data_IF_554558702147
#
_entry.id   IF_554558702147
#
_cell.length_a   1.000
_cell.length_b   1.000
_cell.length_c   1.000
_cell.angle_alpha   90.00
_cell.angle_beta   90.00
_cell.angle_gamma   90.00
#
_symmetry.space_group_name_H-M   'P 1'
#
loop_
_entity.id
_entity.type
_entity.pdbx_description
1 polymer ?
#
# COMPACT_ATOMS: atom_id res chain seq x y z
N UNK A 1 -19.92 -20.11 -3.99
CA UNK A 1 -20.29 -20.64 -2.87
C UNK A 1 -21.68 -21.29 -2.49
N UNK A 2 -22.35 -22.19 -2.98
CA UNK A 2 -23.43 -22.73 -3.05
C UNK A 2 -24.16 -22.93 -1.66
N UNK A 3 -24.75 -22.36 -0.79
CA UNK A 3 -25.00 -22.85 0.28
C UNK A 3 -26.54 -23.24 0.15
N UNK A 4 -26.97 -24.68 0.90
CA UNK A 4 -28.40 -25.19 0.46
C UNK A 4 -29.16 -24.39 0.99
N UNK A 5 -30.66 -24.59 0.14
CA UNK A 5 -31.72 -24.20 0.16
C UNK A 5 -32.83 -24.91 1.69
N UNK A 6 -32.50 -24.69 2.94
CA UNK A 6 -33.51 -24.97 3.71
C UNK A 6 -33.64 -23.77 5.04
N UNK A 7 -34.49 -23.75 5.68
CA UNK A 7 -34.66 -22.39 6.65
C UNK A 7 -35.10 -21.29 5.88
N UNK A 8 -36.91 -20.93 5.24
CA UNK A 8 -37.37 -20.35 5.32
C UNK A 8 -38.94 -20.78 6.40
N UNK A 9 -39.18 -20.05 7.49
CA UNK A 9 -40.20 -19.98 7.55
C UNK A 9 -41.20 -18.37 6.97
N UNK A 10 -42.34 -18.69 6.19
CA UNK A 10 -42.96 -17.93 5.19
C UNK A 10 -43.48 -16.90 5.89
N UNK A 11 -42.73 -16.28 7.54
CA UNK A 11 -43.73 -15.03 8.17
C UNK A 11 -42.83 -13.89 9.06
N UNK A 12 -41.31 -14.21 8.11
CA UNK A 12 -40.75 -13.47 9.38
C UNK A 12 -39.33 -12.67 8.13
N UNK A 13 -39.49 -11.12 7.92
CA UNK A 13 -38.65 -10.64 7.13
C UNK A 13 -37.20 -10.49 8.05
N UNK A 14 -36.75 -11.47 8.60
CA UNK A 14 -35.68 -11.78 9.44
C UNK A 14 -34.33 -12.61 8.49
N UNK A 15 -32.94 -12.11 8.49
CA UNK A 15 -32.22 -12.75 8.10
C UNK A 15 -31.96 -13.83 9.13
N UNK A 16 -31.77 -15.06 8.11
CA UNK A 16 -30.90 -16.35 9.37
C UNK A 16 -29.80 -16.90 9.09
N UNK A 17 -28.80 -17.34 9.44
CA UNK A 17 -27.62 -18.06 9.02
C UNK A 17 -27.04 -18.95 10.17
N UNK A 18 -26.83 -20.30 10.04
CA UNK A 18 -26.64 -21.76 10.25
C UNK A 18 -25.12 -21.67 10.95
N UNK A 19 -24.60 -21.29 12.02
CA UNK A 19 -23.34 -20.99 11.54
C UNK A 19 -21.84 -22.06 12.27
N UNK A 20 -23.32 -23.73 12.62
CA UNK A 20 -22.97 -24.40 12.69
C UNK A 20 -21.90 -25.41 12.09
N UNK A 21 -21.81 -25.48 10.59
CA UNK A 21 -20.14 -25.83 9.71
C UNK A 21 -19.40 -24.77 9.39
N UNK A 22 -19.29 -23.83 10.65
CA UNK A 22 -18.00 -23.18 10.87
C UNK A 22 -17.55 -23.41 12.23
N UNK A 23 -17.90 -24.45 12.96
CA UNK A 23 -17.72 -24.61 14.08
C UNK A 23 -18.21 -24.11 15.64
N UNK A 24 -19.77 -22.89 14.94
CA UNK A 24 -20.60 -22.13 15.77
C UNK A 24 -21.82 -23.06 16.35
N UNK A 25 -22.34 -23.28 17.35
CA UNK A 25 -23.24 -23.82 18.13
C UNK A 25 -24.45 -23.02 17.81
N UNK A 26 -24.59 -22.34 17.09
CA UNK A 26 -25.56 -21.25 17.25
C UNK A 26 -26.05 -20.67 15.76
N UNK A 27 -27.25 -20.11 15.66
CA UNK A 27 -27.59 -19.30 14.35
C UNK A 27 -27.72 -17.93 14.54
N UNK A 28 -27.15 -16.97 13.50
CA UNK A 28 -26.90 -15.93 13.43
C UNK A 28 -28.49 -15.51 13.11
N UNK A 29 -29.27 -15.04 13.93
CA UNK A 29 -30.77 -13.80 13.54
C UNK A 29 -30.08 -12.16 13.13
N UNK A 30 -30.53 -11.86 12.56
CA UNK A 30 -30.89 -10.35 12.15
C UNK A 30 -32.51 -9.99 11.51
N UNK A 31 -32.61 -9.20 12.38
CA UNK A 31 -33.70 -8.42 12.29
C UNK A 31 -33.85 -7.54 11.24
N UNK A 32 -35.26 -7.08 10.73
CA UNK A 32 -35.19 -6.36 9.45
C UNK A 32 -35.29 -4.87 9.91
N UNK A 33 -35.27 -4.14 8.63
CA UNK A 33 -34.71 -2.50 8.94
C UNK A 33 -36.03 -1.77 9.73
N UNK A 34 -37.14 -2.13 9.98
CA UNK A 34 -38.13 -1.61 10.67
C UNK A 34 -37.83 -1.72 11.88
N UNK A 35 -37.06 -2.90 12.29
CA UNK A 35 -36.98 -3.43 13.98
C UNK A 35 -35.39 -3.41 14.65
N UNK A 36 -35.10 -2.16 14.02
CA UNK A 36 -33.41 -2.03 14.09
C UNK A 36 -32.11 -2.13 13.35
N UNK A 37 -32.79 -3.62 12.94
CA UNK A 37 -31.16 -4.53 12.86
C UNK A 37 -30.76 -4.79 14.14
N UNK A 38 -31.94 -5.24 14.83
CA UNK A 38 -31.39 -6.30 16.23
C UNK A 38 -30.84 -7.70 15.69
N UNK A 39 -29.84 -7.70 16.66
CA UNK A 39 -29.20 -9.57 16.34
C UNK A 39 -29.37 -9.96 17.25
N UNK A 40 -29.24 -11.64 17.14
CA UNK A 40 -29.35 -12.45 17.94
C UNK A 40 -28.89 -13.64 17.71
N UNK A 41 -28.15 -14.23 18.96
CA UNK A 41 -27.80 -16.21 18.50
C UNK A 41 -28.72 -16.94 19.14
N UNK A 42 -29.59 -17.76 18.24
CA UNK A 42 -30.64 -19.03 18.78
C UNK A 42 -29.41 -19.90 18.92
N UNK A 43 -29.29 -20.80 19.84
CA UNK A 43 -28.93 -21.52 20.07
C UNK A 43 -29.56 -23.30 19.55
N UNK A 44 -28.95 -24.32 19.63
CA UNK A 44 -29.73 -25.63 19.95
C UNK A 44 -30.68 -25.98 20.72
N UNK A 45 -30.45 -25.42 21.95
CA UNK A 45 -31.44 -25.88 23.08
C UNK A 45 -32.47 -24.64 23.29
N UNK A 46 -32.42 -23.79 22.29
CA UNK A 46 -33.80 -22.97 22.22
C UNK A 46 -33.52 -21.68 23.25
N UNK A 47 -32.36 -20.99 23.75
CA UNK A 47 -31.77 -20.32 24.23
C UNK A 47 -31.47 -19.16 23.38
N UNK A 48 -31.76 -17.76 23.44
CA UNK A 48 -31.73 -16.57 22.94
C UNK A 48 -30.81 -15.76 23.75
N UNK A 49 -29.59 -15.28 22.97
CA UNK A 49 -28.80 -14.25 23.47
C UNK A 49 -28.97 -12.93 22.16
N UNK A 50 -29.04 -11.57 22.69
CA UNK A 50 -28.60 -10.18 22.10
C UNK A 50 -27.59 -10.39 21.59
N UNK A 51 -26.97 -10.18 20.18
CA UNK A 51 -25.62 -9.64 20.17
C UNK A 51 -25.35 -8.12 19.85
N UNK A 52 -24.62 -7.71 20.64
CA UNK A 52 -24.22 -6.15 20.22
C UNK A 52 -22.93 -6.17 19.20
N UNK A 53 -22.99 -5.22 18.53
CA UNK A 53 -21.72 -5.10 17.63
C UNK A 53 -21.77 -5.62 16.15
N UNK A 54 -20.09 -5.80 15.28
CA UNK A 54 -20.44 -6.42 14.26
C UNK A 54 -20.67 -7.64 14.16
N UNK A 55 -21.42 -7.90 12.72
CA UNK A 55 -21.62 -9.87 12.75
C UNK A 55 -20.25 -10.30 11.58
N UNK A 56 -19.47 -9.39 11.36
CA UNK A 56 -18.27 -9.90 10.45
C UNK A 56 -18.64 -10.65 9.38
N UNK A 57 -20.29 -10.33 8.85
CA UNK A 57 -20.56 -10.75 7.49
C UNK A 57 -20.77 -9.15 6.83
N UNK A 58 -19.90 -8.79 5.26
CA UNK A 58 -20.60 -7.18 4.67
C UNK A 58 -21.89 -7.83 4.51
N UNK A 59 -22.96 -6.74 3.88
CA UNK A 59 -23.99 -6.60 3.46
C UNK A 59 -24.31 -7.22 1.93
N UNK A 60 -23.23 -7.06 1.15
CA UNK A 60 -22.45 -7.92 -0.11
C UNK A 60 -22.45 -9.51 0.71
N UNK A 61 -22.03 -9.90 1.38
CA UNK A 61 -21.85 -11.67 1.66
C UNK A 61 -23.42 -12.28 2.18
N UNK A 62 -23.85 -11.18 2.95
CA UNK A 62 -25.48 -11.37 3.09
C UNK A 62 -26.40 -11.25 2.15
N UNK A 63 -26.37 -10.75 1.11
CA UNK A 63 -27.00 -10.57 -0.42
C UNK A 63 -26.71 -12.02 -1.05
N UNK A 64 -25.94 -12.59 -0.89
CA UNK A 64 -25.01 -13.56 -1.41
C UNK A 64 -25.81 -14.80 -1.44
N UNK A 65 -26.30 -14.71 0.18
CA UNK A 65 -27.17 -15.83 1.03
C UNK A 65 -28.15 -16.62 0.42
N UNK A 66 -28.87 -17.24 1.03
CA UNK A 66 -30.12 -17.72 0.80
C UNK A 66 -30.84 -16.75 1.23
N UNK A 67 -31.87 -16.31 1.05
CA UNK A 67 -32.77 -15.08 1.86
C UNK A 67 -32.04 -13.91 2.14
N UNK A 68 -30.90 -13.39 1.79
CA UNK A 68 -30.00 -12.39 2.33
C UNK A 68 -30.61 -11.11 1.12
N UNK A 69 -31.11 -11.68 0.11
CA UNK A 69 -31.47 -10.40 -0.92
C UNK A 69 -32.91 -9.70 -0.43
N UNK A 70 -33.74 -10.69 0.27
CA UNK A 70 -34.92 -10.30 0.62
C UNK A 70 -34.67 -9.33 1.77
N UNK A 71 -34.20 -9.50 2.72
CA UNK A 71 -33.63 -8.90 4.11
C UNK A 71 -32.93 -7.54 3.44
N UNK A 72 -31.91 -7.93 2.51
CA UNK A 72 -31.11 -6.72 2.21
C UNK A 72 -32.32 -5.36 1.62
N UNK A 73 -33.09 -6.10 0.92
CA UNK A 73 -34.58 -4.60 0.59
C UNK A 73 -35.25 -4.65 1.53
N UNK A 74 -35.09 -4.62 2.77
CA UNK A 74 -35.94 -3.84 3.84
C UNK A 74 -34.89 -2.52 4.26
N UNK A 75 -33.85 -2.38 4.07
CA UNK A 75 -32.81 -1.56 4.26
C UNK A 75 -33.45 -0.24 3.03
N UNK A 76 -33.49 1.14 3.29
CA UNK A 76 -33.28 2.24 2.47
C UNK A 76 -31.89 2.18 1.49
N UNK A 77 -32.35 1.79 0.14
CA UNK A 77 -30.73 1.86 -1.02
C UNK A 77 -30.03 3.27 -0.74
N UNK A 78 -30.26 4.36 -0.31
CA UNK A 78 -29.40 5.27 0.16
C UNK A 78 -28.32 4.87 1.42
N UNK A 79 -28.81 3.96 2.17
CA UNK A 79 -28.44 3.85 3.26
C UNK A 79 -27.08 2.85 2.87
N UNK A 80 -28.07 1.77 2.04
CA UNK A 80 -26.72 0.57 1.38
C UNK A 80 -25.76 1.31 0.81
N UNK A 81 -25.54 1.85 0.24
CA UNK A 81 -24.37 2.99 -0.39
C UNK A 81 -23.36 3.98 0.05
N UNK A 82 -24.50 4.93 1.47
CA UNK A 82 -23.31 4.97 2.62
C UNK A 82 -22.49 4.02 2.86
N UNK A 83 -22.70 3.15 3.02
CA UNK A 83 -21.88 1.66 4.07
C UNK A 83 -21.27 1.05 3.24
N UNK A 84 -21.77 1.30 2.03
CA UNK A 84 -20.19 -0.02 1.15
C UNK A 84 -19.11 0.39 0.91
N UNK A 85 -18.31 0.93 1.71
CA UNK A 85 -16.68 1.66 1.49
C UNK A 85 -16.79 0.85 3.13
N UNK A 86 -17.41 0.48 3.89
CA UNK A 86 -17.50 0.08 5.18
C UNK A 86 -17.53 -1.49 5.06
N UNK A 87 -17.11 -2.72 4.53
CA UNK A 87 -17.92 -4.09 4.41
C UNK A 87 -17.70 -4.56 6.01
N UNK A 88 -16.39 -4.51 7.04
CA UNK A 88 -16.59 -5.09 8.13
C UNK A 88 -17.80 -4.70 8.87
N UNK A 89 -18.03 -3.31 8.77
CA UNK A 89 -18.80 -2.65 10.07
C UNK A 89 -20.21 -2.31 10.09
N UNK A 90 -20.15 -1.96 8.50
CA UNK A 90 -21.53 -1.35 7.85
C UNK A 90 -22.97 -2.27 8.31
N UNK A 91 -23.09 -2.92 8.82
CA UNK A 91 -24.12 -3.56 9.12
C UNK A 91 -23.96 -2.94 10.91
N UNK A 92 -23.04 -3.25 11.22
CA UNK A 92 -23.37 -2.60 12.89
C UNK A 92 -23.77 -0.98 12.73
N UNK A 93 -23.25 -0.30 11.86
CA UNK A 93 -22.74 1.30 11.49
C UNK A 93 -24.62 1.33 11.18
N UNK A 94 -25.30 0.20 10.40
CA UNK A 94 -26.62 0.44 9.58
C UNK A 94 -27.68 0.48 11.20
N UNK A 95 -26.85 -0.55 11.74
CA UNK A 95 -27.89 -1.15 13.36
C UNK A 95 -28.05 -0.06 14.28
N UNK A 96 -26.45 0.80 14.85
CA UNK A 96 -26.71 1.63 15.25
C UNK A 96 -27.82 3.29 14.70
N UNK A 97 -27.86 3.21 13.34
CA UNK A 97 -28.74 4.27 12.74
C UNK A 97 -30.05 3.90 12.90
N UNK A 98 -30.72 2.68 12.45
CA UNK A 98 -31.78 2.43 12.73
C UNK A 98 -32.52 3.05 14.15
N UNK A 99 -31.73 2.45 14.95
CA UNK A 99 -31.75 2.62 16.28
C UNK A 99 -31.80 4.34 16.95
N UNK A 100 -31.07 5.34 16.78
CA UNK A 100 -30.75 6.04 17.04
C UNK A 100 -30.26 7.32 16.39
N UNK A 101 -30.97 8.10 16.33
CA UNK A 101 -31.26 9.42 15.37
C UNK A 101 -29.86 9.97 15.27
N UNK A 102 -29.03 10.31 16.19
CA UNK A 102 -28.03 10.73 15.93
C UNK A 102 -26.64 10.32 15.10
N UNK A 103 -26.92 8.85 15.79
CA UNK A 103 -25.98 7.91 14.78
C UNK A 103 -26.26 7.69 13.83
N UNK A 104 -27.89 7.74 13.06
CA UNK A 104 -28.43 8.23 11.32
C UNK A 104 -27.90 9.48 10.91
N UNK A 105 -28.43 10.73 11.54
CA UNK A 105 -27.06 11.97 11.33
C UNK A 105 -26.17 11.88 10.83
N UNK A 106 -24.79 11.31 11.77
CA UNK A 106 -23.84 10.52 11.20
C UNK A 106 -23.67 10.07 10.25
N UNK A 107 -24.01 9.03 9.64
CA UNK A 107 -23.93 7.92 8.94
C UNK A 107 -24.59 9.04 7.18
N UNK A 108 -25.34 9.48 7.50
CA UNK A 108 -25.50 10.78 6.42
C UNK A 108 -24.73 11.69 6.15
N UNK A 109 -24.37 12.43 7.19
CA UNK A 109 -23.29 13.62 6.87
C UNK A 109 -22.05 13.39 7.05
N UNK A 110 -21.59 12.00 7.26
CA UNK A 110 -19.56 12.15 7.32
C UNK A 110 -20.12 10.22 8.29
N UNK A 111 -20.10 9.38 7.22
CA UNK A 111 -19.89 8.02 7.96
C UNK A 111 -18.58 7.32 8.11
N UNK A 112 -17.87 8.08 7.91
CA UNK A 112 -16.32 7.53 8.14
C UNK A 112 -16.62 7.92 9.65
N UNK A 113 -16.78 8.90 10.44
CA UNK A 113 -16.87 9.16 11.71
C UNK A 113 -17.98 7.89 12.71
N UNK A 114 -18.90 7.91 12.13
CA UNK A 114 -19.28 6.86 12.44
C UNK A 114 -18.93 5.04 12.81
N UNK A 115 -17.87 5.21 11.48
CA UNK A 115 -17.13 3.95 11.13
C UNK A 115 -16.01 3.72 12.39
N UNK A 116 -15.56 4.89 12.68
CA UNK A 116 -14.76 5.13 13.77
C UNK A 116 -15.39 4.98 15.28
N UNK A 117 -16.89 5.45 15.58
CA UNK A 117 -17.01 4.85 16.43
C UNK A 117 -17.07 3.51 16.71
N UNK A 118 -17.58 3.23 15.66
CA UNK A 118 -18.21 1.64 15.60
C UNK A 118 -16.79 0.50 15.89
N UNK A 119 -15.59 1.16 15.35
CA UNK A 119 -14.00 0.34 15.72
C UNK A 119 -13.19 0.69 16.62
N UNK A 120 -13.88 2.05 17.63
CA UNK A 120 -13.74 2.37 18.84
C UNK A 120 -14.25 1.43 19.86
N UNK A 121 -15.65 1.01 19.63
CA UNK A 121 -16.44 0.22 20.54
C UNK A 121 -16.95 -1.13 19.75
N UNK A 122 -16.77 -2.00 19.58
CA UNK A 122 -17.21 -2.54 18.10
C UNK A 122 -18.34 -4.04 19.08
N UNK A 123 -18.37 -3.59 20.47
CA UNK A 123 -18.76 -4.69 21.09
C UNK A 123 -19.52 -4.26 22.55
N UNK A 124 -19.80 -2.33 22.29
CA UNK A 124 -20.32 -1.74 23.53
C UNK A 124 -21.13 -0.95 22.55
N UNK A 125 -22.44 -1.53 22.46
CA UNK A 125 -23.41 -0.44 21.91
C UNK A 125 -23.44 0.58 22.39
N UNK A 126 -23.84 0.34 23.75
CA UNK A 126 -24.14 1.83 24.42
C UNK A 126 -22.66 2.75 24.50
N UNK A 127 -21.88 3.03 24.42
CA UNK A 127 -20.60 3.48 24.39
C UNK A 127 -20.86 4.35 23.10
N UNK A 128 -20.82 3.12 22.06
CA UNK A 128 -21.31 3.86 20.48
C UNK A 128 -22.07 4.75 20.55
N UNK A 129 -23.13 4.70 21.13
CA UNK A 129 -24.37 5.50 20.97
C UNK A 129 -24.23 6.86 21.69
N UNK A 130 -23.47 6.60 23.13
CA UNK A 130 -23.01 7.79 23.80
C UNK A 130 -22.09 8.46 22.88
N UNK A 131 -21.26 8.07 22.65
CA UNK A 131 -20.47 9.24 21.59
C UNK A 131 -21.08 9.63 20.45
N UNK A 132 -21.85 9.17 20.05
CA UNK A 132 -22.94 9.88 18.77
C UNK A 132 -24.39 10.90 19.23
N UNK A 133 -24.08 10.91 20.64
CA UNK A 133 -24.33 12.17 21.57
C UNK A 133 -23.84 13.46 21.50
N UNK A 134 -22.40 13.33 20.85
CA UNK A 134 -21.92 14.69 20.98
C UNK A 134 -21.20 15.31 19.70
N UNK A 135 -21.02 16.89 19.78
CA UNK A 135 -20.73 17.55 18.92
C UNK A 135 -19.23 16.59 17.78
N UNK A 136 -19.32 16.34 16.56
CA UNK A 136 -18.29 15.61 15.61
C UNK A 136 -17.01 16.25 15.97
N UNK A 137 -16.41 17.64 16.30
CA UNK A 137 -14.76 17.59 17.05
C UNK A 137 -14.79 16.89 18.43
N UNK A 138 -16.12 17.09 19.11
CA UNK A 138 -15.99 16.14 20.57
C UNK A 138 -15.36 14.81 20.64
N UNK A 139 -16.40 14.22 19.33
CA UNK A 139 -16.12 12.81 19.10
C UNK A 139 -14.69 12.47 18.29
N UNK A 140 -14.14 13.58 17.89
CA UNK A 140 -12.82 13.52 17.19
C UNK A 140 -11.76 13.96 18.50
N UNK A 141 -12.33 14.44 19.15
CA UNK A 141 -11.52 14.47 20.34
C UNK A 141 -11.12 13.21 21.30
N UNK A 142 -12.57 12.67 21.93
CA UNK A 142 -12.87 11.40 22.79
C UNK A 142 -11.81 10.34 21.60
N UNK A 143 -12.27 10.36 20.61
CA UNK A 143 -11.45 9.14 19.65
C UNK A 143 -9.73 9.20 19.94
N UNK A 144 -9.16 10.39 19.96
CA UNK A 144 -7.89 10.82 20.26
C UNK A 144 -7.33 11.33 19.06
N UNK A 145 -8.36 11.59 18.42
CA UNK A 145 -7.32 12.52 16.98
C UNK A 145 -7.68 13.71 16.83
N UNK A 146 -7.28 14.67 15.87
CA UNK A 146 -6.97 16.30 16.07
C UNK A 146 -8.77 16.63 15.33
N UNK A 147 -8.97 17.39 16.89
CA UNK A 147 -10.43 18.10 16.83
C UNK A 147 -11.05 19.05 16.63
N UNK A 148 -10.04 19.31 15.31
CA UNK A 148 -10.29 21.08 14.39
C UNK A 148 -11.44 20.48 13.43
N UNK A 149 -11.20 22.15 12.45
CA UNK A 149 -12.45 21.90 11.17
C UNK A 149 -11.91 21.19 10.12
N UNK A 150 -10.50 21.33 10.35
CA UNK A 150 -9.69 20.64 9.29
C UNK A 150 -9.16 19.43 9.22
N UNK A 151 -9.38 18.70 10.20
CA UNK A 151 -9.51 17.38 10.65
C UNK A 151 -11.07 16.96 10.02
N UNK A 152 -12.16 17.36 10.39
CA UNK A 152 -13.48 16.76 9.48
C UNK A 152 -13.75 17.49 8.09
N UNK A 153 -12.88 18.34 7.45
CA UNK A 153 -12.86 18.75 6.00
C UNK A 153 -11.84 17.72 5.47
N UNK A 154 -10.84 16.78 6.28
CA UNK A 154 -10.08 15.73 5.47
C UNK A 154 -10.63 14.43 5.16
N UNK A 155 -11.91 14.12 6.63
CA UNK A 155 -12.88 12.93 6.33
C UNK A 155 -13.53 13.24 5.50
N UNK A 156 -13.71 14.39 4.98
CA UNK A 156 -15.03 14.51 3.71
C UNK A 156 -14.04 14.91 2.54
N UNK A 157 -12.73 14.30 2.36
CA UNK A 157 -12.27 13.88 0.82
C UNK A 157 -11.13 12.58 0.88
N UNK A 158 -12.29 11.74 2.15
CA UNK A 158 -11.45 10.30 1.67
C UNK A 158 -12.41 9.50 1.00
N UNK A 159 -11.91 8.71 0.15
CA UNK A 159 -13.15 8.22 -1.12
C UNK A 159 -12.35 6.75 -1.16
N UNK A 160 -12.06 5.74 -0.03
CA UNK A 160 -11.45 4.77 -0.24
C UNK A 160 -12.46 3.96 0.64
N UNK A 161 -12.47 2.52 0.66
CA UNK A 161 -13.03 1.27 1.06
C UNK A 161 -12.23 0.99 2.51
N UNK A 162 -12.73 1.03 3.45
CA UNK A 162 -12.16 0.42 5.05
C UNK A 162 -12.42 -0.90 4.70
N UNK A 163 -11.97 -1.86 3.85
CA UNK A 163 -11.92 -3.53 3.79
C UNK A 163 -9.92 -3.87 4.17
N UNK A 164 -9.46 -3.63 4.84
CA UNK A 164 -8.49 -3.83 5.46
C UNK A 164 -7.80 -2.75 6.73
N UNK A 165 -7.36 -3.45 7.73
CA UNK A 165 -6.67 -3.06 8.61
C UNK A 165 -6.01 -2.06 8.20
N UNK A 166 -5.50 -2.22 7.09
CA UNK A 166 -4.17 -1.21 6.40
C UNK A 166 -4.63 0.69 6.20
N UNK A 167 -6.03 0.43 5.71
CA UNK A 167 -6.85 1.89 5.53
C UNK A 167 -6.92 2.60 6.51
N UNK A 168 -7.57 1.73 7.72
CA UNK A 168 -7.67 2.00 9.11
C UNK A 168 -6.41 2.82 9.30
N UNK A 169 -5.42 2.03 9.78
CA UNK A 169 -4.42 2.68 10.94
C UNK A 169 -3.51 3.91 9.57
N UNK A 170 -3.53 3.94 8.40
CA UNK A 170 -3.24 4.70 7.60
C UNK A 170 -4.36 6.28 8.08
N UNK A 171 -5.40 6.34 7.51
CA UNK A 171 -6.12 7.45 8.03
C UNK A 171 -5.73 7.83 9.45
N UNK A 172 -6.10 7.02 10.55
CA UNK A 172 -6.10 7.16 11.69
C UNK A 172 -4.47 8.30 12.14
N UNK A 173 -3.23 7.75 11.33
CA UNK A 173 -1.72 7.76 11.40
C UNK A 173 -2.26 9.64 11.17
N UNK A 174 -2.54 9.58 10.02
CA UNK A 174 -3.26 10.90 9.34
C UNK A 174 -3.53 12.51 10.24
N UNK A 175 -4.55 11.43 10.99
CA UNK A 175 -5.50 12.00 12.03
C UNK A 175 -4.85 12.70 13.81
N UNK A 176 -3.46 12.33 13.55
CA UNK A 176 -3.07 12.19 15.15
C UNK A 176 -2.88 13.51 15.51
N UNK A 177 -3.12 13.92 16.68
CA UNK A 177 -3.38 15.11 17.11
C UNK A 177 -2.15 16.21 17.09
N UNK A 178 -0.67 15.43 17.72
CA UNK A 178 0.61 16.00 17.20
C UNK A 178 1.01 16.15 16.03
N UNK A 179 0.77 15.02 14.80
CA UNK A 179 1.34 15.08 13.56
C UNK A 179 0.87 16.02 12.48
N UNK A 180 -0.11 16.12 13.02
CA UNK A 180 -1.62 16.53 11.79
C UNK A 180 -1.52 16.43 10.32
N UNK A 181 -0.68 15.53 10.25
CA UNK A 181 -0.63 15.35 8.61
C UNK A 181 -1.66 15.24 8.01
N UNK A 182 -2.36 15.01 8.54
CA UNK A 182 -3.79 15.61 7.36
C UNK A 182 -3.74 17.04 6.75
N UNK A 183 -3.00 17.64 7.24
CA UNK A 183 -2.89 19.02 6.77
C UNK A 183 -1.98 19.20 5.36
N UNK A 184 -1.48 18.25 5.05
CA UNK A 184 -0.94 18.30 3.67
C UNK A 184 -1.40 18.08 2.88
N UNK A 185 -2.77 17.27 2.80
CA UNK A 185 -4.13 16.90 2.31
C UNK A 185 -5.27 18.24 1.94
N UNK A 186 -4.56 19.59 2.42
CA UNK A 186 -5.70 20.55 2.55
C UNK A 186 -5.91 21.11 0.77
N UNK A 187 -5.05 20.41 -0.34
CA UNK A 187 -5.52 21.09 -1.67
C UNK A 187 -5.61 20.04 -2.77
N UNK A 188 -6.16 18.72 -1.84
CA UNK A 188 -6.71 17.89 -2.38
C UNK A 188 -8.12 17.83 -2.57
N UNK A 189 -8.61 17.69 -3.78
CA UNK A 189 -10.38 17.79 -4.03
C UNK A 189 -10.96 16.37 -2.95
N UNK A 190 -10.42 15.63 -3.70
CA UNK A 190 -10.73 13.91 -3.01
C UNK A 190 -9.21 13.10 -2.75
N UNK A 191 -9.15 12.34 -1.67
CA UNK A 191 -8.00 11.36 -1.33
C UNK A 191 -8.36 10.04 -1.85
N UNK A 192 -8.08 9.61 -2.71
CA UNK A 192 -8.36 7.91 -2.81
C UNK A 192 -7.08 7.38 -2.44
N UNK A 193 -7.36 5.95 -2.59
CA UNK A 193 -6.19 4.95 -2.00
C UNK A 193 -4.72 5.19 -3.02
N UNK A 194 -4.43 5.77 -3.88
CA UNK A 194 -3.68 6.10 -4.63
C UNK A 194 -2.96 7.35 -3.47
N UNK A 195 -3.66 8.76 -3.29
CA UNK A 195 -2.99 9.63 -2.16
C UNK A 195 -2.40 9.23 -1.01
N UNK A 196 -3.10 8.41 -0.88
CA UNK A 196 -2.72 7.76 0.58
C UNK A 196 -1.35 6.69 0.69
N UNK A 197 -1.56 5.79 -0.49
CA UNK A 197 0.10 5.34 -0.85
C UNK A 197 1.37 5.98 -0.86
N UNK A 198 0.51 7.03 -2.00
CA UNK A 198 1.92 8.01 -2.02
C UNK A 198 2.08 8.94 -1.06
N UNK A 199 1.46 9.61 -0.18
CA UNK A 199 2.27 9.97 1.30
C UNK A 199 2.95 8.64 1.87
N UNK A 200 2.69 7.30 2.01
CA UNK A 200 3.32 6.61 2.91
C UNK A 200 4.74 6.28 2.06
N UNK A 201 5.11 6.67 0.61
CA UNK A 201 6.22 6.01 -0.22
C UNK A 201 7.08 7.46 -0.17
N UNK A 202 6.37 8.36 -0.62
CA UNK A 202 6.88 9.46 -0.44
C UNK A 202 6.16 11.03 0.51
N UNK A 203 6.31 10.76 1.65
CA UNK A 203 5.83 11.96 2.73
C UNK A 203 5.94 13.38 2.60
N UNK A 204 7.09 13.84 1.88
CA UNK A 204 7.41 14.97 1.41
C UNK A 204 7.04 15.56 0.26
N UNK A 205 6.17 14.51 -0.67
CA UNK A 205 5.59 15.14 -2.01
C UNK A 205 3.96 15.44 -1.53
N UNK A 206 3.62 15.00 -0.79
CA UNK A 206 1.77 15.36 -0.47
C UNK A 206 1.63 16.63 -0.25
N UNK A 207 0.84 16.98 -1.40
CA UNK A 207 0.63 18.45 -0.89
C UNK A 207 0.97 19.11 -2.18
N UNK A 208 1.94 18.20 -2.59
CA UNK A 208 3.15 19.33 -4.15
C UNK A 208 2.25 18.81 -5.60
N UNK A 209 2.81 19.77 -6.19
CA UNK A 209 2.15 19.37 -7.39
C UNK A 209 2.13 18.05 -8.38
N UNK A 210 3.12 17.39 -7.85
CA UNK A 210 3.90 16.24 -8.90
C UNK A 210 2.52 15.26 -7.83
N UNK A 211 3.28 15.05 -6.57
CA UNK A 211 1.96 13.91 -5.74
C UNK A 211 0.44 14.17 -6.14
N UNK A 212 -0.08 15.68 -6.80
CA UNK A 212 -1.53 15.81 -7.22
C UNK A 212 -1.61 14.63 -8.68
N UNK A 213 -0.54 15.53 -9.95
CA UNK A 213 -0.55 14.71 -10.78
C UNK A 213 -0.57 13.19 -11.43
N UNK A 214 0.31 12.54 -9.83
CA UNK A 214 0.77 11.40 -9.32
C UNK A 214 -0.70 10.35 -9.28
N UNK A 215 -1.35 11.17 -8.39
CA UNK A 215 -2.99 10.41 -7.99
C UNK A 215 -4.03 10.03 -9.72
N UNK A 216 -3.06 10.34 -10.73
CA UNK A 216 -3.84 10.47 -11.85
C UNK A 216 -3.13 9.83 -12.68
N UNK A 217 -2.34 8.62 -12.35
CA UNK A 217 -0.99 8.22 -13.02
C UNK A 217 -1.18 6.62 -13.04
N UNK A 218 -1.14 6.04 -14.43
CA UNK A 218 -1.33 4.40 -14.45
C UNK A 218 -0.94 3.74 -13.92
N UNK A 219 -0.82 2.00 -13.49
CA UNK A 219 -0.54 1.06 -12.56
C UNK A 219 0.81 1.02 -13.36
N UNK A 220 1.18 1.49 -14.60
CA UNK A 220 2.81 0.85 -15.06
C UNK A 220 3.89 2.08 -14.98
N UNK A 221 3.23 3.62 -14.27
CA UNK A 221 4.01 4.21 -13.81
C UNK A 221 4.33 4.15 -12.10
N UNK A 222 3.73 3.34 -11.79
CA UNK A 222 3.48 3.85 -10.26
C UNK A 222 5.08 2.71 -9.89
N UNK A 223 4.92 1.67 -10.80
CA UNK A 223 6.22 0.53 -10.51
C UNK A 223 7.66 1.17 -10.74
N UNK A 224 7.66 1.95 -11.60
CA UNK A 224 8.89 2.67 -11.82
C UNK A 224 9.16 4.23 -10.70
N UNK A 225 8.00 4.36 -10.38
CA UNK A 225 8.45 5.80 -9.64
C UNK A 225 9.40 5.55 -8.64
N UNK A 226 9.48 4.57 -7.71
CA UNK A 226 10.24 5.03 -6.46
C UNK A 226 11.53 5.22 -7.03
N UNK A 227 12.32 4.30 -7.83
CA UNK A 227 13.27 4.06 -8.84
C UNK A 227 13.85 5.35 -9.24
N UNK A 228 12.23 6.35 -10.37
CA UNK A 228 13.10 7.47 -10.85
C UNK A 228 13.06 8.70 -10.15
N UNK A 229 12.34 8.32 -9.31
CA UNK A 229 12.14 9.74 -8.01
C UNK A 229 13.53 9.50 -7.55
N UNK A 230 14.00 8.98 -6.77
CA UNK A 230 15.12 8.15 -6.02
C UNK A 230 16.64 8.52 -7.32
N UNK A 231 16.78 7.95 -8.22
CA UNK A 231 17.57 8.33 -8.67
C UNK A 231 18.10 9.85 -9.54
N UNK A 232 16.30 10.32 -10.04
CA UNK A 232 16.58 12.02 -10.05
C UNK A 232 16.96 12.58 -8.65
N UNK A 233 16.68 12.38 -7.84
CA UNK A 233 17.37 13.32 -6.54
C UNK A 233 18.67 13.04 -6.29
N UNK A 234 19.37 11.86 -6.75
CA UNK A 234 20.78 11.65 -6.32
C UNK A 234 21.46 12.31 -7.71
N UNK A 235 21.06 12.35 -8.62
CA UNK A 235 21.40 13.14 -9.43
C UNK A 235 21.75 14.77 -9.79
N UNK A 236 20.46 15.35 -8.98
CA UNK A 236 20.28 16.23 -8.39
C UNK A 236 21.33 16.99 -7.68
N UNK A 237 21.22 16.10 -6.41
CA UNK A 237 22.63 15.79 -5.22
C UNK A 237 24.00 16.25 -5.92
N UNK A 238 24.40 14.97 -6.86
CA UNK A 238 25.19 15.17 -7.73
C UNK A 238 25.86 16.47 -8.26
N UNK A 239 24.80 17.34 -8.58
CA UNK A 239 25.16 18.14 -9.64
C UNK A 239 25.09 19.42 -8.73
N UNK A 240 25.08 19.49 -7.83
CA UNK A 240 25.18 20.58 -6.81
C UNK A 240 23.97 21.10 -6.33
N UNK A 241 22.72 20.79 -6.95
CA UNK A 241 21.55 21.50 -5.65
C UNK A 241 20.97 20.68 -4.32
N UNK A 242 21.54 21.62 -3.72
CA UNK A 242 20.57 22.03 -2.68
C UNK A 242 19.72 21.23 -2.10
N UNK A 243 18.39 21.15 -2.67
CA UNK A 243 17.06 21.04 -2.64
C UNK A 243 16.56 20.08 -3.35
N UNK A 244 16.85 18.82 -4.32
CA UNK A 244 16.32 18.50 -5.53
C UNK A 244 15.14 18.54 -5.46
N UNK A 245 14.77 17.59 -4.36
CA UNK A 245 12.76 17.20 -4.15
C UNK A 245 12.06 18.50 -3.93
N UNK A 246 12.78 19.84 -3.78
CA UNK A 246 11.64 20.79 -4.41
C UNK A 246 11.42 21.01 -5.49
N UNK A 247 12.76 20.91 -6.45
CA UNK A 247 12.89 21.20 -7.98
C UNK A 247 11.35 19.66 -8.09
N UNK A 248 11.44 18.84 -7.77
CA UNK A 248 10.76 17.75 -8.08
C UNK A 248 9.10 17.90 -7.85
N UNK A 249 9.21 18.51 -6.22
CA UNK A 249 7.55 18.62 -6.06
C UNK A 249 6.62 19.84 -7.09
N UNK A 250 8.00 20.27 -7.67
CA UNK A 250 6.81 21.76 -8.71
C UNK A 250 6.52 20.60 -10.42
N UNK A 251 6.68 19.93 -10.24
CA UNK A 251 6.43 18.79 -11.58
C UNK A 251 5.38 18.72 -11.48
N UNK A 252 4.65 18.47 -12.68
CA UNK A 252 3.15 17.82 -12.74
C UNK A 252 3.25 16.81 -13.03
N UNK A 253 3.77 15.84 -13.74
CA UNK A 253 3.48 14.31 -13.70
C UNK A 253 5.14 13.80 -13.58
N UNK A 254 4.56 12.70 -14.05
CA UNK A 254 5.95 11.35 -13.78
C UNK A 254 6.48 11.16 -15.35
N UNK A 255 6.26 12.17 -16.36
CA UNK A 255 6.42 12.07 -17.92
C UNK A 255 7.78 13.65 -17.51
N UNK A 256 7.10 14.74 -16.73
CA UNK A 256 8.16 15.59 -16.04
C UNK A 256 9.38 15.36 -15.68
N UNK A 257 9.09 14.29 -14.60
CA UNK A 257 10.30 13.73 -13.72
C UNK A 257 11.02 13.28 -14.77
N UNK A 258 11.00 12.24 -15.85
CA UNK A 258 12.00 11.20 -16.38
C UNK A 258 12.34 12.46 -17.41
N UNK A 259 12.07 13.80 -17.61
CA UNK A 259 12.38 15.07 -18.55
C UNK A 259 13.11 15.71 -18.11
N UNK A 260 12.87 15.70 -16.71
CA UNK A 260 14.29 16.17 -15.81
C UNK A 260 15.52 15.66 -15.59
N UNK A 261 15.20 13.97 -15.30
CA UNK A 261 16.12 13.19 -15.15
C UNK A 261 17.18 13.21 -16.34
N UNK A 262 16.14 13.35 -17.66
CA UNK A 262 17.33 13.01 -18.72
C UNK A 262 17.64 14.56 -18.70
N UNK A 263 17.80 15.56 -18.87
CA UNK A 263 18.43 16.79 -18.78
C UNK A 263 19.43 17.02 -18.08
N UNK A 264 19.05 16.34 -16.43
CA UNK A 264 20.00 16.35 -15.66
C UNK A 264 21.65 15.01 -15.76
N UNK A 265 21.07 14.30 -16.39
CA UNK A 265 21.83 12.89 -16.86
C UNK A 265 23.30 14.00 -18.04
N UNK A 266 22.58 14.56 -18.95
CA UNK A 266 23.25 15.57 -20.10
C UNK A 266 23.72 16.23 -19.37
N UNK A 267 23.55 17.06 -18.70
CA UNK A 267 24.44 18.27 -17.49
C UNK A 267 25.53 17.08 -17.10
N UNK A 268 25.30 16.69 -16.51
CA UNK A 268 26.14 15.93 -15.72
C UNK A 268 27.58 15.48 -16.40
N UNK A 269 26.94 14.99 -17.87
CA UNK A 269 28.03 14.69 -19.36
C UNK A 269 29.34 15.95 -19.43
N UNK A 270 28.51 17.04 -19.35
CA UNK A 270 29.22 18.68 -19.37
C UNK A 270 30.19 19.28 -18.51
N UNK A 271 29.53 18.46 -17.15
CA UNK A 271 30.27 18.42 -15.91
C UNK A 271 31.53 18.27 -16.12
N UNK A 272 32.54 18.90 -15.89
CA UNK A 272 33.99 18.52 -15.56
C UNK A 272 34.36 17.12 -14.33
N UNK A 273 34.80 16.25 -14.71
CA UNK A 273 34.90 15.39 -13.64
C UNK A 273 35.11 15.90 -12.22
N UNK A 274 34.65 15.78 -10.67
CA UNK A 274 35.07 15.81 -9.85
C UNK A 274 35.39 14.69 -8.74
N UNK A 275 36.76 14.62 -8.81
CA UNK A 275 37.00 13.64 -7.62
C UNK A 275 36.51 13.59 -6.40
N UNK A 276 35.89 12.04 -6.32
CA UNK A 276 35.71 11.93 -4.64
C UNK A 276 37.09 11.22 -4.40
N UNK A 277 37.24 11.13 -2.95
CA UNK A 277 37.74 10.56 -1.75
C UNK A 277 37.64 8.99 -2.36
N UNK A 278 36.54 8.80 -2.65
CA UNK A 278 36.37 7.02 -2.65
C UNK A 278 36.60 6.25 -3.91
N UNK A 279 36.49 7.53 -5.13
CA UNK A 279 36.70 6.79 -6.44
C UNK A 279 37.93 6.15 -6.95
N UNK A 280 38.55 5.83 -5.93
CA UNK A 280 39.96 5.13 -6.20
C UNK A 280 40.17 3.60 -5.50
N UNK A 281 38.74 3.64 -4.77
CA UNK A 281 38.74 2.43 -3.95
C UNK A 281 38.57 1.49 -4.72
N UNK A 282 38.40 -0.17 -5.02
CA UNK A 282 38.30 -1.36 -5.17
C UNK A 282 37.11 -1.42 -4.96
N UNK A 283 35.89 -1.60 -5.62
CA UNK A 283 34.77 -3.03 -5.49
C UNK A 283 35.26 -4.20 -4.65
N UNK A 284 34.55 -4.57 -4.14
CA UNK A 284 33.98 -6.34 -4.15
C UNK A 284 33.49 -6.71 -4.85
N UNK A 285 34.76 -7.68 -5.03
CA UNK A 285 33.95 -8.70 -6.44
C UNK A 285 33.39 -10.47 -5.85
N UNK A 286 32.01 -10.40 -5.16
CA UNK A 286 31.55 -11.29 -4.70
C UNK A 286 31.55 -12.90 -5.33
N UNK A 287 30.96 -12.54 -6.91
CA UNK A 287 30.42 -12.95 -7.64
C UNK A 287 31.06 -13.00 -9.04
N UNK A 288 31.47 -14.60 -9.87
CA UNK A 288 32.50 -14.32 -10.89
C UNK A 288 31.66 -13.86 -12.27
N UNK A 289 32.21 -13.10 -13.60
CA UNK A 289 31.46 -13.09 -14.41
C UNK A 289 31.41 -14.64 -14.87
N UNK A 290 31.15 -14.29 -16.49
CA UNK A 290 31.01 -15.23 -17.51
C UNK A 290 31.96 -14.47 -18.94
N UNK A 291 32.20 -15.25 -20.00
CA UNK A 291 32.72 -14.82 -20.90
C UNK A 291 31.32 -13.07 -21.77
N UNK A 292 30.54 -13.15 -21.24
CA UNK A 292 29.58 -12.52 -21.16
C UNK A 292 29.18 -11.76 -20.48
N UNK A 293 28.95 -11.45 -19.17
CA UNK A 293 28.59 -11.14 -18.34
C UNK A 293 30.57 -10.96 -17.16
N UNK A 294 30.19 -9.32 -17.00
CA UNK A 294 31.78 -9.50 -16.22
C UNK A 294 31.61 -8.11 -14.63
N UNK A 295 31.71 -8.51 -14.30
CA UNK A 295 32.11 -7.74 -12.76
C UNK A 295 32.81 -6.43 -13.11
N UNK A 296 31.67 -5.46 -12.27
CA UNK A 296 32.32 -4.01 -12.47
C UNK A 296 33.40 -3.94 -11.16
N UNK A 297 34.29 -3.24 -11.38
CA UNK A 297 35.30 -3.90 -10.37
C UNK A 297 35.93 -2.52 -9.43
N UNK A 298 35.44 -0.94 -10.49
CA UNK A 298 35.92 -0.05 -10.21
C UNK A 298 34.78 1.21 -10.09
N UNK A 299 35.30 2.26 -10.00
CA UNK A 299 34.16 3.43 -10.07
C UNK A 299 34.62 4.29 -12.08
N UNK A 300 35.73 4.27 -12.27
CA UNK A 300 36.35 4.74 -13.60
C UNK A 300 35.19 3.39 -14.62
N UNK A 301 35.05 2.08 -14.11
CA UNK A 301 34.47 1.72 -15.44
C UNK A 301 32.60 1.78 -14.69
N UNK A 302 32.77 1.86 -14.05
CA UNK A 302 30.92 2.18 -12.94
C UNK A 302 30.61 3.11 -14.22
N UNK A 303 31.32 4.22 -14.19
CA UNK A 303 31.25 5.33 -15.27
C UNK A 303 31.26 5.34 -16.24
N UNK A 304 32.25 4.48 -17.14
CA UNK A 304 31.79 4.11 -18.40
C UNK A 304 30.60 3.76 -18.77
N UNK A 305 30.42 2.39 -18.11
CA UNK A 305 29.31 1.63 -18.16
C UNK A 305 27.79 2.44 -18.15
N UNK A 306 27.97 3.93 -17.33
CA UNK A 306 26.49 4.68 -17.18
C UNK A 306 26.71 5.64 -18.48
N UNK A 307 27.96 6.03 -18.72
CA UNK A 307 28.12 6.58 -20.00
C UNK A 307 28.10 6.12 -21.77
N UNK A 308 28.35 4.96 -21.51
CA UNK A 308 28.16 3.64 -22.84
C UNK A 308 26.36 3.62 -22.72
N UNK A 309 25.71 3.35 -21.51
CA UNK A 309 24.40 2.90 -22.11
C UNK A 309 23.22 3.84 -21.14
N UNK A 310 23.94 5.20 -21.25
CA UNK A 310 23.50 6.17 -20.73
C UNK A 310 22.48 6.61 -19.93
N UNK A 311 22.79 5.55 -18.65
CA UNK A 311 21.79 5.71 -17.57
C UNK A 311 22.55 5.71 -16.08
N UNK A 312 22.00 6.11 -15.01
CA UNK A 312 22.64 6.59 -13.60
C UNK A 312 23.59 5.52 -12.88
N UNK A 313 23.50 4.48 -13.26
CA UNK A 313 24.13 3.15 -12.37
C UNK A 313 25.21 3.75 -11.23
N UNK A 314 25.90 5.12 -11.70
CA UNK A 314 26.83 5.46 -10.81
C UNK A 314 26.46 6.05 -9.40
N UNK A 315 25.19 6.15 -9.18
CA UNK A 315 24.24 6.50 -8.03
C UNK A 315 24.67 5.28 -7.19
N UNK A 316 24.53 3.97 -7.54
CA UNK A 316 24.97 3.13 -6.80
C UNK A 316 26.90 2.48 -6.18
N UNK A 317 27.33 3.87 -6.73
CA UNK A 317 28.98 3.88 -6.08
C UNK A 317 28.96 3.48 -4.22
N UNK A 318 28.21 4.25 -3.62
CA UNK A 318 28.24 3.96 -2.30
C UNK A 318 27.72 3.01 -1.94
N UNK A 319 27.15 1.87 -2.51
CA UNK A 319 26.36 0.84 -2.00
C UNK A 319 27.05 -0.09 -2.14
N UNK A 320 27.53 -0.25 -3.66
CA UNK A 320 28.64 -0.94 -3.90
C UNK A 320 30.30 -1.02 -2.99
N UNK A 321 30.51 0.16 -2.82
CA UNK A 321 31.71 -0.19 -1.98
C UNK A 321 31.39 -0.03 -0.65
N UNK A 322 30.09 -0.09 -0.26
CA UNK A 322 29.89 -1.22 0.82
C UNK A 322 30.02 -2.46 0.89
N UNK A 323 29.51 -2.72 0.16
CA UNK A 323 29.29 -4.43 -0.34
C UNK A 323 27.74 -4.75 0.15
N UNK A 324 26.98 -3.79 -0.31
CA UNK A 324 25.49 -3.84 -0.33
C UNK A 324 25.09 -4.34 -1.65
N UNK A 325 25.77 -3.64 -2.67
CA UNK A 325 25.12 -3.72 -4.04
C UNK A 325 26.45 -4.18 -4.54
N UNK A 326 26.05 -5.44 -6.10
CA UNK A 326 26.84 -5.52 -6.77
C UNK A 326 26.61 -4.96 -8.33
N UNK A 327 27.27 -4.49 -9.46
CA UNK A 327 26.59 -4.45 -11.23
C UNK A 327 27.78 -4.76 -11.66
N UNK A 328 26.92 -5.59 -12.96
CA UNK A 328 28.01 -6.29 -14.02
C UNK A 328 27.37 -6.02 -15.37
N UNK A 329 28.45 -5.88 -16.08
CA UNK A 329 28.30 -5.49 -17.43
C UNK A 329 28.28 -6.80 -18.37
N UNK A 330 26.68 -6.70 -19.15
CA UNK A 330 26.48 -7.76 -19.87
C UNK A 330 26.80 -7.57 -21.45
N UNK A 331 27.15 -8.16 -22.52
CA UNK A 331 27.74 -7.94 -24.09
C UNK A 331 26.62 -8.56 -24.58
N UNK A 332 26.25 -10.15 -24.26
CA UNK A 332 25.15 -10.78 -24.87
C UNK A 332 24.67 -11.44 -24.07
N UNK A 333 23.14 -11.79 -24.11
CA UNK A 333 22.37 -11.81 -25.78
C UNK A 333 22.06 -10.12 -26.79
N UNK A 334 22.31 -8.93 -25.10
CA UNK A 334 22.17 -7.45 -25.82
C UNK A 334 23.05 -7.31 -24.46
N UNK A 335 23.48 -5.84 -24.86
CA UNK A 335 24.52 -4.49 -23.93
C UNK A 335 23.34 -4.46 -22.76
N UNK A 336 23.65 -4.81 -21.82
CA UNK A 336 23.17 -4.20 -20.79
C UNK A 336 23.87 -4.28 -19.59
N UNK A 337 23.10 -3.60 -18.22
CA UNK A 337 23.74 -3.68 -17.18
C UNK A 337 23.00 -4.15 -15.87
N UNK A 338 23.77 -4.93 -15.10
CA UNK A 338 22.94 -6.30 -14.47
C UNK A 338 22.97 -5.29 -12.31
N UNK A 339 21.94 -4.86 -11.95
CA UNK A 339 22.44 -4.77 -10.62
C UNK A 339 22.01 -6.07 -10.03
N UNK A 340 22.71 -6.00 -8.75
CA UNK A 340 22.40 -7.35 -7.75
C UNK A 340 22.41 -6.74 -6.25
N UNK A 341 21.21 -6.98 -5.26
CA UNK A 341 21.28 -6.63 -3.70
C UNK A 341 22.10 -7.90 -3.09
N UNK A 342 22.96 -7.18 -2.16
CA UNK A 342 23.71 -8.06 -1.37
C UNK A 342 22.92 -8.16 -0.14
N UNK A 343 22.05 -9.01 0.86
CA UNK A 343 21.55 -9.74 2.19
C UNK A 343 22.64 -10.14 2.61
N UNK A 344 22.73 -9.81 3.67
CA UNK A 344 23.51 -9.84 4.74
C UNK A 344 22.82 -9.96 6.29
N UNK A 345 22.32 -11.38 6.61
CA UNK A 345 21.73 -11.23 8.19
C UNK A 345 22.64 -11.60 9.24
N UNK A 346 22.45 -10.74 10.36
CA UNK A 346 23.12 -10.74 11.68
C UNK A 346 23.34 -12.26 12.18
N UNK A 347 22.98 -13.30 11.62
CA UNK A 347 23.49 -14.66 12.23
C UNK A 347 24.47 -15.41 11.37
N UNK A 348 25.65 -15.00 11.24
CA UNK A 348 26.55 -15.83 10.56
C UNK A 348 26.31 -16.45 9.13
N UNK A 349 25.14 -15.81 8.61
CA UNK A 349 25.00 -16.67 7.75
C UNK A 349 25.63 -16.43 6.31
N UNK A 350 25.55 -16.79 5.00
CA UNK A 350 26.01 -16.63 3.81
C UNK A 350 25.20 -15.75 3.24
N UNK A 351 25.99 -15.02 2.57
CA UNK A 351 25.01 -13.81 1.83
C UNK A 351 24.08 -14.11 0.97
N UNK A 352 22.88 -13.37 0.88
CA UNK A 352 22.03 -13.76 -0.10
C UNK A 352 22.08 -12.84 -0.97
N UNK A 353 22.20 -13.33 -2.77
CA UNK A 353 22.32 -12.28 -3.43
C UNK A 353 20.54 -12.01 -4.15
N UNK A 354 19.97 -10.68 -4.96
CA UNK A 354 19.02 -10.84 -5.20
C UNK A 354 19.16 -9.78 -6.76
N UNK A 355 18.44 -10.41 -7.76
CA UNK A 355 18.67 -9.32 -9.05
C UNK A 355 17.82 -8.48 -8.70
N UNK A 356 18.09 -6.94 -9.12
CA UNK A 356 17.18 -5.83 -8.46
C UNK A 356 16.94 -5.39 -10.05
N UNK A 357 18.10 -5.19 -10.71
CA UNK A 357 17.71 -4.66 -12.26
C UNK A 357 18.92 -5.52 -12.98
N UNK A 358 18.01 -5.13 -14.38
CA UNK A 358 18.52 -5.37 -15.59
C UNK A 358 18.16 -4.62 -16.52
N UNK A 359 19.02 -3.94 -17.15
CA UNK A 359 18.61 -2.61 -17.96
C UNK A 359 19.18 -2.22 -19.23
N UNK A 360 19.00 -2.40 -20.27
CA UNK A 360 19.62 -1.67 -21.46
C UNK A 360 19.90 -0.34 -21.74
N UNK A 361 20.13 0.19 -22.83
CA UNK A 361 20.43 1.93 -23.33
C UNK A 361 19.19 2.31 -22.84
N UNK A 362 19.35 3.73 -22.46
CA UNK A 362 18.93 4.59 -21.36
C UNK A 362 17.85 3.83 -20.78
N UNK A 363 17.77 2.58 -19.95
CA UNK A 363 16.86 1.97 -18.96
C UNK A 363 16.25 1.29 -19.51
N UNK A 364 16.51 0.84 -20.68
CA UNK A 364 15.40 0.03 -21.76
C UNK A 364 14.97 -1.53 -21.14
N UNK A 365 13.90 -1.77 -21.47
CA UNK A 365 13.38 -2.97 -20.32
C UNK A 365 14.15 -4.30 -21.52
N UNK A 366 14.87 -5.37 -20.54
CA UNK A 366 15.45 -6.48 -21.72
C UNK A 366 14.14 -7.29 -22.33
N UNK A 367 14.60 -7.71 -23.48
CA UNK A 367 14.35 -9.25 -23.85
C UNK A 367 14.21 -10.41 -23.38
N UNK A 368 13.36 -11.37 -23.47
CA UNK A 368 13.36 -12.54 -22.68
C UNK A 368 14.36 -13.25 -22.99
N UNK A 369 15.56 -13.26 -24.06
CA UNK A 369 16.56 -14.08 -23.69
C UNK A 369 17.57 -13.83 -23.05
N UNK A 370 17.70 -12.24 -22.78
CA UNK A 370 18.20 -11.72 -22.18
C UNK A 370 18.19 -11.75 -20.84
N UNK A 371 16.77 -11.63 -19.97
CA UNK A 371 16.55 -12.35 -19.14
C UNK A 371 16.77 -13.52 -18.53
N UNK A 372 16.41 -14.38 -19.48
CA UNK A 372 16.97 -16.13 -19.23
C UNK A 372 18.31 -16.71 -18.99
N UNK A 373 19.09 -15.55 -20.35
CA UNK A 373 20.33 -15.61 -20.00
C UNK A 373 21.26 -15.24 -18.27
N UNK A 374 20.55 -13.96 -17.97
CA UNK A 374 21.39 -13.64 -16.73
C UNK A 374 20.84 -14.54 -15.83
N UNK A 375 19.33 -15.20 -15.49
CA UNK A 375 19.09 -15.98 -14.15
C UNK A 375 19.83 -17.10 -14.58
N UNK A 376 19.99 -17.68 -16.23
CA UNK A 376 20.65 -19.15 -15.76
C UNK A 376 22.22 -18.82 -15.49
N UNK A 377 22.96 -17.84 -16.05
CA UNK A 377 24.42 -17.23 -15.09
C UNK A 377 24.22 -17.08 -13.51
N UNK A 378 23.02 -16.29 -13.42
CA UNK A 378 23.30 -16.01 -11.61
C UNK A 378 22.61 -17.69 -11.03
N UNK A 379 21.57 -18.94 -11.31
CA UNK A 379 21.84 -20.18 -10.91
C UNK A 379 23.37 -20.85 -10.88
N UNK A 380 24.01 -20.92 -11.98
CA UNK A 380 25.35 -21.40 -11.73
C UNK A 380 26.49 -20.94 -10.95
N UNK A 381 26.14 -19.62 -10.33
CA UNK A 381 27.33 -18.94 -9.98
C UNK A 381 26.40 -19.33 -8.57
N UNK A 382 25.06 -19.28 -7.75
CA UNK A 382 24.64 -20.37 -7.10
C UNK A 382 24.98 -21.71 -6.76
N UNK A 383 25.02 -22.27 -7.27
CA UNK A 383 25.55 -23.61 -7.49
C UNK A 383 26.90 -23.75 -7.47
N UNK A 384 28.04 -22.64 -7.64
CA UNK A 384 29.50 -22.58 -7.43
C UNK A 384 29.31 -22.38 -5.78
N UNK A 385 28.42 -21.07 -5.69
CA UNK A 385 28.50 -21.09 -4.29
C UNK A 385 27.91 -21.87 -2.93
N UNK A 386 27.41 -22.97 -3.70
CA UNK A 386 26.63 -24.00 -2.79
C UNK A 386 27.44 -25.34 -2.87
N UNK A 387 27.80 -25.55 -3.76
CA UNK A 387 28.86 -26.61 -4.16
C UNK A 387 30.02 -26.39 -3.10
N UNK A 388 30.38 -24.85 -3.11
CA UNK A 388 31.13 -24.98 -1.56
C UNK A 388 30.80 -24.92 -0.31
N UNK A 389 29.61 -26.04 -0.49
CA UNK A 389 29.04 -26.34 0.79
C UNK A 389 27.15 -25.50 1.19
N UNK A 390 26.45 -26.43 0.65
CA UNK A 390 24.95 -25.65 1.16
C UNK A 390 23.98 -27.08 0.06
N UNK A 391 23.08 -27.52 0.75
CA UNK A 391 21.96 -28.42 0.38
C UNK A 391 20.36 -27.36 0.76
N UNK A 392 19.95 -27.09 0.00
CA UNK A 392 18.72 -26.62 0.42
C UNK A 392 17.45 -27.74 0.97
N UNK A 393 16.41 -26.95 1.94
CA UNK A 393 15.55 -27.47 2.41
C UNK A 393 14.56 -27.68 1.58
N UNK A 394 13.57 -28.79 1.35
CA UNK A 394 12.79 -28.77 0.79
C UNK A 394 11.58 -27.50 0.76
N UNK A 395 10.73 -27.21 -0.46
CA UNK A 395 9.88 -25.97 -0.14
C UNK A 395 8.41 -27.16 0.29
N UNK A 396 8.25 -26.08 0.81
CA UNK A 396 6.56 -26.21 1.69
C UNK A 396 6.10 -24.60 1.24
#
# INVERSE_FOLDING_TARGET
MQLAPQYMHHDDERFQIDLSPFGFHFSLVIHPWQDGLTMERHYHDGSVEALEGSVDFSLQQIAHSPGGVHWVNTIPDHLIDLIEPYPDLGVYMLSLAATNRRAMDLLITRPIMLYFICQAYPLDREQAIALCQFGQREILHMLGFASSKGALKFLDKINVTFDSRSTHLQVTRLLHPIAERYRYFNHYPTINAQALQLDMVFPYLTGSKLAHGLTKASLKNRVRLPTLINDTVQLGLRLGYEAPMDVLAQLEDIDAVSRLHDIWVQRRREHEYVPCQTHHLPYPVMLEGNAHITPIADYFTLRKEGEELQHCVEIYHSRILTGEYLVFSMTQPERMTIGMRVITRDDDSKPFFDIDQIKGFKNKSPKEVSIKAVYQWFEQEKKRLNVAGYTPPPLH
#
